data_IF_348586909701
#
_entry.id   IF_348586909701
#
_cell.length_a   1.000
_cell.length_b   1.000
_cell.length_c   1.000
_cell.angle_alpha   90.00
_cell.angle_beta   90.00
_cell.angle_gamma   90.00
#
_symmetry.space_group_name_H-M   'P 1'
#
loop_
_entity.id
_entity.type
_entity.pdbx_description
1 polymer ?
#
# COMPACT_ATOMS: atom_id res chain seq x y z
N UNK A 1 34.61 24.07 -3.41
CA UNK A 1 32.91 22.69 -4.40
C UNK A 1 33.21 21.75 -3.29
N UNK A 2 32.42 21.62 -2.30
CA UNK A 2 31.64 20.53 -1.81
C UNK A 2 30.97 19.99 -2.86
N UNK A 3 31.42 18.65 -3.30
CA UNK A 3 30.69 17.37 -3.94
C UNK A 3 29.32 16.97 -2.98
N UNK A 4 28.39 17.96 -3.37
CA UNK A 4 27.08 16.92 -2.83
C UNK A 4 27.37 15.26 -4.09
N UNK A 5 27.78 14.62 -3.75
CA UNK A 5 27.72 13.21 -4.19
C UNK A 5 26.14 13.20 -3.93
N UNK A 6 25.12 12.89 -4.98
CA UNK A 6 23.96 12.34 -4.95
C UNK A 6 23.92 10.82 -4.07
N UNK A 7 23.79 10.95 -3.13
CA UNK A 7 23.97 9.73 -1.82
C UNK A 7 22.45 9.11 -2.36
N UNK A 8 22.63 7.97 -2.50
CA UNK A 8 21.63 6.82 -2.81
C UNK A 8 20.78 6.60 -1.77
N UNK A 9 19.57 6.74 -2.11
CA UNK A 9 18.42 6.25 -0.39
C UNK A 9 17.87 4.86 -0.45
N UNK A 10 17.92 3.65 0.10
CA UNK A 10 16.90 2.78 0.51
C UNK A 10 16.41 2.72 1.84
N UNK A 11 14.85 2.45 1.78
CA UNK A 11 14.39 2.31 3.05
C UNK A 11 14.00 1.21 3.43
N UNK A 12 14.28 0.64 4.49
CA UNK A 12 14.15 -0.96 4.47
C UNK A 12 12.82 -1.35 5.33
N UNK A 13 11.76 -1.33 4.89
CA UNK A 13 10.58 -2.02 5.72
C UNK A 13 10.45 -3.41 6.63
N UNK A 14 10.53 -3.58 7.92
CA UNK A 14 10.25 -4.69 8.27
C UNK A 14 9.40 -4.84 9.49
N UNK A 15 9.15 -6.09 9.77
CA UNK A 15 8.42 -5.99 11.32
C UNK A 15 9.46 -6.46 12.62
N UNK A 16 9.78 -5.16 13.73
CA UNK A 16 10.56 -5.37 14.36
C UNK A 16 10.56 -6.79 15.28
N UNK A 17 9.36 -6.93 15.38
CA UNK A 17 9.53 -8.32 16.17
C UNK A 17 9.95 -9.52 15.61
N UNK A 18 10.48 -9.42 14.06
CA UNK A 18 10.97 -10.15 13.23
C UNK A 18 12.58 -10.28 13.57
N UNK A 19 13.04 -8.92 13.69
CA UNK A 19 14.40 -8.87 13.75
C UNK A 19 14.89 -9.26 15.22
N UNK A 20 14.46 -9.27 16.24
CA UNK A 20 14.33 -9.42 17.76
C UNK A 20 14.60 -10.98 17.68
N UNK A 21 13.46 -12.16 16.93
CA UNK A 21 13.39 -13.35 16.89
C UNK A 21 14.24 -13.38 16.34
N UNK A 22 14.75 -13.07 15.28
CA UNK A 22 16.27 -13.48 14.66
C UNK A 22 17.02 -12.86 14.70
N UNK A 23 17.49 -12.28 15.92
CA UNK A 23 18.63 -11.90 16.57
C UNK A 23 19.04 -10.93 15.82
N UNK A 24 18.76 -9.91 15.52
CA UNK A 24 19.52 -8.75 14.50
C UNK A 24 19.98 -8.94 12.90
N UNK A 25 19.34 -10.13 12.71
CA UNK A 25 19.87 -10.37 11.30
C UNK A 25 19.48 -10.06 9.92
N UNK A 26 17.86 -9.29 10.42
CA UNK A 26 17.28 -8.23 9.26
C UNK A 26 18.16 -7.51 9.23
N UNK A 27 18.39 -6.83 9.95
CA UNK A 27 19.06 -5.16 10.12
C UNK A 27 20.32 -5.70 9.55
N UNK A 28 21.00 -6.74 10.14
CA UNK A 28 22.60 -6.98 9.71
C UNK A 28 22.23 -7.55 8.30
N UNK A 29 21.73 -7.94 8.01
CA UNK A 29 21.52 -7.96 5.96
C UNK A 29 21.25 -6.84 5.26
N UNK A 30 20.68 -5.85 5.79
CA UNK A 30 20.44 -4.40 5.43
C UNK A 30 22.46 -4.00 5.28
N UNK A 31 22.81 -4.05 6.18
CA UNK A 31 24.06 -3.32 6.45
C UNK A 31 25.06 -4.16 5.61
N UNK A 32 24.90 -5.52 4.62
CA UNK A 32 25.49 -6.58 4.30
C UNK A 32 25.10 -6.02 2.57
N UNK A 33 24.00 -5.56 2.49
CA UNK A 33 23.42 -5.38 1.13
C UNK A 33 24.49 -3.83 0.85
N UNK A 34 24.38 -2.72 1.84
CA UNK A 34 25.11 -1.84 1.42
C UNK A 34 26.40 -1.58 1.15
N UNK A 35 27.11 -1.91 2.09
CA UNK A 35 28.63 -2.98 2.16
C UNK A 35 28.79 -3.25 0.57
N UNK A 36 28.16 -4.05 0.25
CA UNK A 36 28.47 -4.80 -1.24
C UNK A 36 28.13 -4.14 -2.22
N UNK A 37 27.16 -3.04 -2.24
CA UNK A 37 26.78 -1.99 -2.78
C UNK A 37 27.79 -1.56 -3.35
N UNK A 38 28.00 -0.81 -2.51
CA UNK A 38 29.38 0.26 -2.34
C UNK A 38 30.72 -0.36 -2.67
N UNK A 39 31.16 -1.74 -2.38
CA UNK A 39 31.95 -2.36 -3.28
C UNK A 39 31.82 -2.21 -4.95
N UNK A 40 30.44 -2.90 -5.41
CA UNK A 40 30.44 -3.16 -6.56
C UNK A 40 30.32 -2.00 -7.74
N UNK A 41 29.65 -0.56 -6.80
CA UNK A 41 29.46 0.34 -8.07
C UNK A 41 30.71 1.61 -7.63
N UNK A 42 31.08 1.22 -6.28
CA UNK A 42 32.22 2.58 -5.62
C UNK A 42 31.27 3.85 -4.92
N UNK A 43 29.92 3.63 -4.97
CA UNK A 43 29.08 4.79 -4.53
C UNK A 43 28.44 4.12 -2.99
N UNK A 44 27.89 5.35 -2.25
CA UNK A 44 27.35 4.95 -1.19
C UNK A 44 25.91 4.92 -1.31
N UNK A 45 25.31 3.88 -0.32
CA UNK A 45 23.95 3.81 -0.66
C UNK A 45 23.48 3.91 0.81
N UNK A 46 22.58 5.13 1.86
CA UNK A 46 22.18 4.93 2.48
C UNK A 46 21.00 4.22 2.82
N UNK A 47 21.28 3.13 3.50
CA UNK A 47 20.05 2.35 3.56
C UNK A 47 19.07 3.18 5.53
N UNK A 48 18.07 3.49 5.27
CA UNK A 48 17.55 3.74 6.50
C UNK A 48 16.47 2.68 7.19
N UNK A 49 17.12 2.25 8.11
CA UNK A 49 16.50 0.83 9.23
C UNK A 49 16.17 1.65 10.39
N UNK A 50 14.49 1.13 10.35
CA UNK A 50 13.85 1.21 12.03
C UNK A 50 13.60 2.66 12.12
N UNK A 51 12.84 3.65 11.78
CA UNK A 51 11.80 4.76 11.61
C UNK A 51 10.41 4.25 11.56
N UNK A 52 9.33 4.89 12.69
CA UNK A 52 7.77 5.04 12.91
C UNK A 52 7.68 5.72 11.81
N UNK A 53 6.80 5.21 10.85
CA UNK A 53 5.53 5.72 10.28
C UNK A 53 5.95 6.57 9.00
N UNK A 54 4.42 6.73 8.55
CA UNK A 54 3.72 6.86 7.08
C UNK A 54 4.94 8.69 6.86
N UNK A 55 5.27 9.51 6.90
CA UNK A 55 5.89 10.15 6.96
C UNK A 55 7.24 10.42 5.81
N UNK A 56 7.89 9.27 5.86
CA UNK A 56 8.52 8.54 4.35
C UNK A 56 8.19 8.10 3.52
N UNK A 57 7.09 8.15 3.31
CA UNK A 57 5.65 7.99 1.76
C UNK A 57 5.99 8.97 0.70
N UNK A 58 5.70 10.23 1.72
CA UNK A 58 5.65 11.40 1.46
C UNK A 58 7.03 11.94 0.87
N UNK A 59 8.42 11.66 1.88
CA UNK A 59 9.13 12.44 1.75
C UNK A 59 10.20 11.45 0.46
N UNK A 60 9.43 10.30 0.10
CA UNK A 60 9.84 9.34 -0.65
C UNK A 60 9.40 10.05 -2.18
N UNK A 61 8.04 10.57 -2.08
CA UNK A 61 8.18 11.18 -3.53
C UNK A 61 8.62 12.35 -3.23
N UNK A 62 8.87 13.28 -2.36
CA UNK A 62 9.87 14.74 -2.93
C UNK A 62 11.27 14.00 -3.14
N UNK A 63 11.91 13.29 -2.98
CA UNK A 63 12.90 12.72 -3.10
C UNK A 63 13.06 12.86 -4.66
N UNK A 64 11.79 11.36 -5.23
CA UNK A 64 11.87 11.19 -6.74
C UNK A 64 11.87 12.25 -7.33
N UNK A 65 10.97 13.17 -6.98
CA UNK A 65 10.39 14.49 -7.68
C UNK A 65 11.15 15.60 -7.71
N UNK A 66 12.47 15.68 -6.44
CA UNK A 66 13.20 17.19 -6.50
C UNK A 66 14.55 16.24 -6.88
N UNK A 67 14.70 14.95 -7.29
CA UNK A 67 15.83 14.67 -7.76
C UNK A 67 16.37 14.17 -9.05
N UNK A 68 17.33 15.37 -9.87
CA UNK A 68 18.06 14.99 -11.26
C UNK A 68 18.86 14.24 -11.14
N UNK A 69 19.45 13.05 -9.98
CA UNK A 69 20.22 12.14 -9.65
C UNK A 69 20.11 11.46 -8.69
N UNK A 70 19.14 11.09 -7.57
CA UNK A 70 18.78 10.10 -6.74
C UNK A 70 17.79 9.07 -6.86
N UNK A 71 17.83 8.21 -7.02
CA UNK A 71 16.96 6.83 -7.13
C UNK A 71 16.92 6.40 -5.66
N UNK A 72 15.68 6.55 -4.91
CA UNK A 72 15.30 6.25 -3.69
C UNK A 72 14.40 4.89 -3.95
N UNK A 73 15.19 3.42 -3.08
CA UNK A 73 14.75 2.22 -3.13
C UNK A 73 13.32 1.99 -1.89
N UNK A 74 12.55 1.47 -2.07
CA UNK A 74 11.63 0.54 -1.01
C UNK A 74 12.37 -0.89 -1.14
N UNK A 75 12.30 -0.95 0.10
CA UNK A 75 12.86 -2.57 0.60
C UNK A 75 12.24 -3.14 1.42
N UNK A 76 10.78 -4.06 1.35
CA UNK A 76 9.97 -4.82 2.12
C UNK A 76 10.90 -6.02 2.78
N UNK A 77 11.12 -6.39 3.67
CA UNK A 77 11.15 -7.77 4.33
C UNK A 77 9.94 -8.36 4.43
N UNK A 78 9.71 -9.32 3.32
CA UNK A 78 8.32 -10.27 3.64
C UNK A 78 8.21 -10.97 4.68
N UNK A 79 7.83 -10.77 5.56
CA UNK A 79 7.50 -12.30 6.66
C UNK A 79 5.71 -12.81 6.90
N UNK A 80 5.65 -14.04 7.57
CA UNK A 80 4.06 -13.73 8.11
C UNK A 80 3.40 -12.75 8.81
N UNK A 81 4.73 -11.70 9.32
CA UNK A 81 4.38 -11.23 10.43
C UNK A 81 4.00 -9.52 9.49
N UNK A 82 5.00 -9.57 8.77
CA UNK A 82 4.92 -8.29 7.99
C UNK A 82 3.16 -8.09 7.26
N UNK A 83 2.82 -8.56 7.33
CA UNK A 83 1.33 -8.79 7.09
C UNK A 83 0.25 -8.49 8.20
N UNK A 84 0.97 -8.55 8.74
CA UNK A 84 -0.06 -8.56 10.14
C UNK A 84 0.22 -7.29 11.38
N UNK A 85 1.07 -6.60 10.58
CA UNK A 85 1.35 -5.44 11.23
C UNK A 85 0.97 -3.98 10.12
N UNK A 86 -0.06 -3.06 10.32
CA UNK A 86 -0.66 -2.28 10.33
C UNK A 86 0.35 -1.32 9.48
N UNK A 87 1.76 -0.81 10.42
CA UNK A 87 2.31 -0.14 10.12
C UNK A 87 3.60 0.02 8.65
N UNK A 88 3.48 -2.02 8.91
CA UNK A 88 4.39 -2.53 7.16
C UNK A 88 3.62 -2.33 5.97
N UNK A 89 1.87 -2.51 6.26
CA UNK A 89 1.21 -2.41 5.15
C UNK A 89 1.18 -1.33 4.86
N UNK A 90 0.57 -0.28 5.99
CA UNK A 90 0.49 0.99 5.37
C UNK A 90 1.46 1.44 4.13
N UNK A 91 3.24 1.56 4.66
CA UNK A 91 4.41 1.35 3.60
C UNK A 91 3.89 1.09 2.62
N UNK A 92 4.05 -0.02 2.64
CA UNK A 92 3.73 -0.86 1.14
C UNK A 92 3.02 -0.59 0.02
N UNK A 93 2.10 -0.36 0.68
CA UNK A 93 0.99 0.43 -0.07
C UNK A 93 0.70 1.90 -0.35
N UNK A 94 1.62 2.97 0.39
CA UNK A 94 2.11 4.32 -0.20
C UNK A 94 2.81 4.10 -1.20
N UNK A 95 3.91 3.44 -0.74
CA UNK A 95 4.83 3.25 -1.70
C UNK A 95 4.39 2.84 -3.21
N UNK A 96 4.11 1.71 -3.42
CA UNK A 96 3.39 1.15 -4.15
C UNK A 96 2.56 2.31 -4.99
N UNK A 97 1.53 2.52 -4.27
CA UNK A 97 0.88 3.62 -4.88
C UNK A 97 1.22 4.98 -5.54
N UNK A 98 2.23 5.10 -5.22
CA UNK A 98 3.34 6.34 -5.67
C UNK A 98 4.42 5.97 -6.97
N UNK A 99 4.63 4.47 -6.54
CA UNK A 99 5.56 4.15 -7.75
C UNK A 99 4.93 4.02 -8.94
N UNK A 100 3.80 3.54 -9.04
CA UNK A 100 3.03 3.60 -9.85
C UNK A 100 2.45 4.96 -11.08
N UNK A 101 2.44 5.68 -9.97
CA UNK A 101 2.11 7.20 -10.50
C UNK A 101 3.34 7.51 -11.17
N UNK A 102 4.27 7.27 -10.77
CA UNK A 102 6.16 7.75 -11.41
C UNK A 102 6.34 6.77 -12.37
N UNK A 103 6.01 5.72 -12.70
CA UNK A 103 6.26 4.60 -13.73
C UNK A 103 7.26 3.85 -13.26
N UNK A 104 7.43 3.66 -11.96
CA UNK A 104 8.66 3.15 -11.57
C UNK A 104 9.04 1.90 -10.40
N UNK A 105 7.89 1.25 -10.34
CA UNK A 105 7.51 0.17 -9.08
C UNK A 105 8.63 -0.43 -9.85
N UNK A 106 9.72 -0.46 -9.95
CA UNK A 106 11.18 -1.61 -9.98
C UNK A 106 12.18 -0.97 -9.17
N UNK A 107 11.64 0.48 -8.28
CA UNK A 107 12.09 0.84 -7.03
C UNK A 107 11.67 0.47 -5.73
N UNK A 108 10.79 -0.96 -6.08
CA UNK A 108 10.00 -1.59 -4.71
C UNK A 108 10.38 -3.12 -4.95
N UNK A 109 11.85 -3.12 -4.08
CA UNK A 109 12.38 -4.75 -4.30
C UNK A 109 11.80 -5.43 -2.91
N UNK A 110 10.81 -6.12 -3.27
CA UNK A 110 10.75 -7.43 -2.02
C UNK A 110 11.56 -8.43 -1.70
N UNK A 111 12.20 -8.08 -0.59
CA UNK A 111 12.58 -9.86 -0.14
C UNK A 111 11.66 -10.69 0.59
N UNK A 112 11.55 -11.47 0.01
CA UNK A 112 10.95 -12.83 0.76
C UNK A 112 11.09 -13.65 1.70
N UNK A 113 11.64 -12.84 2.70
CA UNK A 113 12.52 -13.43 3.76
C UNK A 113 12.06 -14.55 4.69
N UNK A 114 11.05 -15.14 4.85
CA UNK A 114 10.31 -16.39 4.97
C UNK A 114 8.61 -16.71 3.89
N UNK A 115 8.77 -17.75 3.47
CA UNK A 115 7.64 -18.33 2.88
C UNK A 115 6.25 -17.61 3.64
N UNK A 116 5.74 -17.06 2.72
CA UNK A 116 4.58 -16.60 3.39
C UNK A 116 3.12 -17.67 2.47
N UNK A 117 2.12 -17.60 3.16
CA UNK A 117 1.09 -18.47 2.95
C UNK A 117 0.26 -17.39 2.03
N UNK A 118 0.28 -17.67 0.64
CA UNK A 118 -1.10 -17.00 0.22
C UNK A 118 -0.57 -16.01 -0.71
N UNK A 119 0.84 -16.05 -0.84
CA UNK A 119 1.70 -14.92 -1.79
C UNK A 119 1.15 -15.18 -3.32
N UNK A 120 0.27 -14.81 -3.71
CA UNK A 120 -0.26 -15.15 -5.28
C UNK A 120 -1.02 -13.80 -5.31
N UNK A 121 -1.28 -13.24 -7.05
CA UNK A 121 -1.98 -12.62 -7.61
C UNK A 121 -3.49 -12.76 -7.51
N UNK A 122 -4.05 -13.84 -6.81
CA UNK A 122 -4.94 -14.35 -6.63
C UNK A 122 -5.68 -14.47 -5.03
N UNK A 123 -4.66 -13.93 -4.57
CA UNK A 123 -4.67 -13.77 -2.57
C UNK A 123 -6.14 -12.88 -2.23
N UNK A 124 -6.54 -13.38 -1.04
CA UNK A 124 -7.99 -12.73 -0.64
C UNK A 124 -6.99 -11.41 0.14
N UNK A 125 -5.73 -11.23 0.46
CA UNK A 125 -5.02 -9.92 1.04
C UNK A 125 -4.62 -8.81 -0.12
N UNK A 126 -5.12 -8.15 -0.65
CA UNK A 126 -4.88 -7.00 -1.53
C UNK A 126 -3.25 -6.66 -0.76
N UNK A 127 -2.47 -6.60 -0.30
CA UNK A 127 -1.36 -6.17 0.11
C UNK A 127 -0.24 -7.74 -0.62
N UNK A 128 -0.69 -8.82 -0.45
CA UNK A 128 -0.04 -9.86 -0.95
C UNK A 128 -0.03 -9.97 -2.25
N UNK A 129 -1.06 -9.33 -3.35
CA UNK A 129 -1.47 -9.21 -4.62
C UNK A 129 -0.53 -8.31 -4.31
N UNK A 130 0.00 -6.92 -4.26
CA UNK A 130 1.11 -6.01 -4.33
C UNK A 130 2.32 -7.05 -4.45
N UNK A 131 2.76 -7.78 -3.48
CA UNK A 131 3.67 -7.93 -3.51
C UNK A 131 3.91 -9.08 -4.47
N UNK A 132 3.30 -9.94 -4.73
CA UNK A 132 3.11 -11.06 -5.96
C UNK A 132 2.85 -10.51 -7.17
N UNK A 133 3.33 -9.26 -7.66
CA UNK A 133 3.02 -8.28 -9.06
C UNK A 133 4.01 -7.93 -9.12
N UNK A 134 4.86 -7.78 -8.06
CA UNK A 134 6.41 -7.23 -7.55
C UNK A 134 6.86 -7.80 -8.07
N UNK A 135 8.77 -7.92 -8.50
CA UNK A 135 9.74 -8.71 -8.51
C UNK A 135 10.36 -8.79 -7.79
N UNK A 136 10.11 -9.65 -6.82
CA UNK A 136 10.53 -9.89 -5.34
C UNK A 136 11.85 -11.07 -5.88
N UNK A 137 12.56 -11.01 -4.43
CA UNK A 137 13.51 -12.07 -4.32
C UNK A 137 13.77 -13.21 -3.21
N UNK A 138 13.35 -14.39 -3.66
CA UNK A 138 13.52 -14.60 -2.12
C UNK A 138 14.39 -15.49 -1.54
N UNK A 139 14.31 -15.33 0.09
CA UNK A 139 15.50 -15.77 0.64
C UNK A 139 14.98 -16.74 1.19
N UNK A 140 14.63 -17.83 0.81
CA UNK A 140 14.33 -18.99 1.65
C UNK A 140 15.34 -20.01 1.78
N UNK A 141 15.27 -20.27 2.86
CA UNK A 141 16.73 -21.61 3.43
C UNK A 141 17.60 -20.52 3.90
N UNK A 142 18.14 -19.48 2.41
CA UNK A 142 18.87 -18.71 3.41
C UNK A 142 19.67 -17.60 4.54
N UNK A 143 18.80 -17.33 5.76
CA UNK A 143 18.40 -17.59 6.93
C UNK A 143 19.07 -18.27 7.54
N UNK A 144 18.60 -19.26 7.36
CA UNK A 144 19.65 -20.32 8.02
C UNK A 144 20.74 -21.03 8.22
N UNK A 145 21.59 -20.42 7.11
CA UNK A 145 23.00 -20.16 6.79
C UNK A 145 23.77 -19.18 7.98
N UNK A 146 24.69 -19.30 7.92
CA UNK A 146 25.75 -19.16 8.38
C UNK A 146 26.62 -17.63 7.55
N UNK A 147 26.59 -16.92 7.59
CA UNK A 147 27.12 -15.41 6.54
C UNK A 147 28.34 -15.75 5.89
N UNK A 148 29.10 -16.02 6.63
CA UNK A 148 30.59 -16.34 5.90
C UNK A 148 30.15 -17.71 4.63
N UNK A 149 28.80 -18.31 4.61
CA UNK A 149 28.54 -19.42 3.63
C UNK A 149 28.83 -18.66 1.99
N UNK A 150 29.42 -19.08 1.50
CA UNK A 150 29.70 -19.36 -0.14
C UNK A 150 27.96 -18.32 -0.63
N UNK A 151 27.24 -19.14 -0.31
CA UNK A 151 25.29 -19.14 -0.78
C UNK A 151 24.83 -17.98 -0.08
N UNK A 152 25.15 -17.66 0.90
CA UNK A 152 24.91 -16.03 1.55
C UNK A 152 25.45 -15.08 0.82
N UNK A 153 26.48 -15.05 0.66
CA UNK A 153 27.36 -14.32 0.52
C UNK A 153 26.83 -14.18 -1.20
N UNK A 154 26.76 -15.03 -1.77
CA UNK A 154 26.21 -15.13 -3.54
C UNK A 154 24.77 -14.37 -3.46
N UNK A 155 23.82 -14.67 -2.60
CA UNK A 155 22.48 -14.15 -2.36
C UNK A 155 22.86 -12.60 -1.97
N UNK A 156 23.61 -11.89 -1.30
CA UNK A 156 23.90 -10.66 -0.67
C UNK A 156 24.53 -9.56 -1.54
N UNK A 157 25.53 -10.07 -2.75
CA UNK A 157 26.02 -9.90 -3.98
C UNK A 157 24.55 -9.77 -4.68
N UNK A 158 23.83 -10.76 -5.07
CA UNK A 158 22.68 -10.45 -6.52
C UNK A 158 21.94 -9.24 -5.79
N UNK A 159 21.51 -9.12 -4.54
CA UNK A 159 20.83 -7.96 -3.87
C UNK A 159 21.28 -6.85 -4.44
N UNK A 160 22.87 -6.38 -4.10
CA UNK A 160 23.37 -5.03 -4.23
C UNK A 160 23.67 -4.87 -6.20
N UNK A 161 23.94 -6.25 -6.54
CA UNK A 161 23.86 -6.19 -7.91
C UNK A 161 22.61 -5.20 -8.37
N UNK A 162 21.35 -5.99 -8.36
CA UNK A 162 20.35 -5.76 -8.78
C UNK A 162 19.95 -4.23 -8.38
N UNK A 163 20.10 -3.64 -7.56
CA UNK A 163 20.26 -2.24 -6.66
C UNK A 163 20.85 -1.68 -7.82
N UNK A 164 22.35 -1.64 -8.22
CA UNK A 164 23.13 -1.26 -8.74
C UNK A 164 22.31 -0.99 -10.15
N UNK A 165 21.97 -2.45 -11.23
CA UNK A 165 21.28 -2.37 -12.34
C UNK A 165 20.43 -1.56 -12.60
N UNK A 166 18.98 -1.39 -11.14
CA UNK A 166 18.01 -0.69 -11.38
C UNK A 166 18.51 1.04 -11.84
N UNK A 167 19.75 1.47 -10.48
CA UNK A 167 19.90 2.91 -10.73
C UNK A 167 20.96 3.26 -12.27
N UNK A 168 21.43 2.06 -12.33
CA UNK A 168 22.15 2.42 -14.16
C UNK A 168 20.93 2.36 -15.16
N UNK A 169 19.86 1.75 -15.18
CA UNK A 169 19.16 1.68 -15.68
C UNK A 169 18.13 3.02 -16.14
N UNK A 170 18.11 3.51 -14.47
CA UNK A 170 16.61 4.88 -14.07
C UNK A 170 17.76 6.12 -14.74
N UNK A 171 19.19 6.09 -14.44
CA UNK A 171 20.12 7.14 -14.68
C UNK A 171 20.19 7.00 -16.46
N UNK A 172 19.95 6.15 -17.15
CA UNK A 172 19.76 5.99 -18.60
C UNK A 172 18.97 6.06 -19.08
N UNK A 173 17.56 6.24 -18.08
CA UNK A 173 16.33 7.21 -19.21
C UNK A 173 15.93 8.37 -19.40
N UNK A 174 15.70 8.73 -21.20
CA UNK A 174 15.63 10.10 -21.07
C UNK A 174 14.49 10.93 -20.49
N UNK A 175 15.02 11.72 -19.29
CA UNK A 175 13.58 12.70 -18.96
C UNK A 175 13.17 13.28 -19.91
N UNK A 176 11.68 12.52 -20.05
CA UNK A 176 10.63 12.88 -20.69
C UNK A 176 10.31 13.91 -20.09
N UNK A 177 10.75 15.12 -20.18
CA UNK A 177 10.44 16.45 -19.65
C UNK A 177 9.09 16.84 -20.50
N UNK A 178 7.58 16.43 -19.89
CA UNK A 178 7.13 17.72 -20.01
C UNK A 178 7.51 19.06 -20.10
N UNK A 179 8.35 19.75 -20.81
CA UNK A 179 8.38 20.99 -20.60
C UNK A 179 7.14 21.59 -21.29
N UNK A 180 6.36 22.17 -20.52
CA UNK A 180 5.02 23.19 -20.64
C UNK A 180 5.57 24.45 -20.50
N UNK A 181 6.50 24.81 -21.19
CA UNK A 181 7.14 26.04 -21.87
C UNK A 181 7.35 26.70 -22.77
N UNK A 182 6.87 27.66 -23.81
CA UNK A 182 7.92 27.84 -25.34
C UNK A 182 6.67 27.87 -26.26
N UNK A 183 5.88 27.57 -26.13
CA UNK A 183 4.55 28.39 -27.65
C UNK A 183 4.62 29.65 -27.73
N UNK A 184 6.21 29.97 -27.99
CA UNK A 184 6.50 31.29 -29.30
C UNK A 184 6.01 31.13 -30.09
N UNK A 185 5.00 32.10 -30.51
CA UNK A 185 4.72 31.50 -32.54
C UNK A 185 5.93 31.55 -33.11
N UNK A 186 5.65 31.07 -34.37
CA UNK A 186 6.36 31.22 -35.80
C UNK A 186 6.39 30.14 -36.83
N UNK A 187 4.82 31.08 -37.69
CA UNK A 187 4.47 30.74 -38.53
C UNK A 187 5.22 30.51 -39.94
N UNK A 188 5.11 29.33 -40.73
CA UNK A 188 5.92 29.33 -41.90
C UNK A 188 6.87 28.44 -42.65
N UNK A 189 6.25 27.20 -43.53
CA UNK A 189 6.75 27.05 -44.77
C UNK A 189 7.71 25.97 -44.69
N UNK A 190 7.53 24.76 -45.11
CA UNK A 190 8.48 24.32 -46.27
C UNK A 190 8.76 22.64 -45.86
N UNK A 191 8.51 21.73 -46.62
CA UNK A 191 9.11 20.73 -47.15
C UNK A 191 9.02 19.41 -46.72
N UNK A 192 8.52 18.24 -47.77
CA UNK A 192 8.08 16.44 -47.08
C UNK A 192 9.12 15.97 -47.50
N UNK A 193 9.79 15.40 -46.75
CA UNK A 193 11.00 14.08 -46.41
C UNK A 193 10.53 13.00 -46.20
N UNK A 194 10.20 11.83 -47.43
CA UNK A 194 9.92 10.61 -46.86
C UNK A 194 10.82 9.86 -46.25
N UNK A 195 11.29 9.17 -44.63
CA UNK A 195 11.94 8.44 -44.90
C UNK A 195 11.57 6.67 -44.05
N UNK A 196 11.54 6.25 -44.65
CA UNK A 196 10.64 4.49 -44.24
C UNK A 196 11.84 4.36 -43.50
N UNK A 197 11.55 3.67 -42.06
CA UNK A 197 12.06 3.49 -40.88
C UNK A 197 11.29 2.96 -39.84
N UNK A 198 10.73 1.77 -39.93
CA UNK A 198 9.83 1.82 -38.98
C UNK A 198 11.08 0.76 -37.71
N UNK A 199 10.80 1.52 -36.78
CA UNK A 199 10.95 1.40 -35.09
C UNK A 199 9.47 0.75 -34.70
N UNK A 200 9.43 -0.22 -33.96
CA UNK A 200 8.44 -0.50 -33.36
C UNK A 200 8.22 0.50 -31.99
N UNK A 201 7.24 1.31 -32.36
CA UNK A 201 6.38 2.28 -31.27
C UNK A 201 5.99 1.36 -30.09
N UNK A 202 6.76 1.23 -29.43
CA UNK A 202 6.10 0.64 -28.19
C UNK A 202 5.16 1.87 -27.76
N UNK A 203 3.55 1.42 -28.40
CA UNK A 203 2.22 1.95 -27.68
C UNK A 203 2.78 2.58 -25.94
N UNK A 204 2.74 3.31 -25.74
CA UNK A 204 2.79 3.75 -24.08
C UNK A 204 1.18 3.88 -23.98
N UNK A 205 1.07 2.25 -23.85
CA UNK A 205 -0.64 2.22 -22.90
C UNK A 205 -0.53 2.51 -21.84
N UNK A 206 0.24 4.06 -21.20
CA UNK A 206 -0.21 4.78 -20.18
C UNK A 206 -1.28 5.78 -20.43
N UNK A 207 -2.48 5.56 -19.79
CA UNK A 207 -3.72 6.46 -20.08
C UNK A 207 -3.66 7.56 -19.86
N UNK A 208 -3.89 8.47 -20.45
CA UNK A 208 -3.90 10.17 -20.45
C UNK A 208 -4.92 10.50 -19.38
N UNK A 209 -4.24 12.14 -19.09
CA UNK A 209 -5.22 12.76 -17.69
C UNK A 209 -6.43 12.33 -18.38
N UNK A 210 -7.31 12.49 -19.27
CA UNK A 210 -8.91 12.34 -19.86
C UNK A 210 -9.18 11.14 -19.27
N UNK A 211 -8.33 10.01 -19.80
CA UNK A 211 -9.01 8.80 -19.93
C UNK A 211 -9.34 8.39 -18.19
N UNK A 212 -7.85 8.71 -17.65
CA UNK A 212 -8.29 8.05 -15.75
C UNK A 212 -9.37 8.87 -14.93
N UNK A 213 -9.55 10.12 -16.11
CA UNK A 213 -11.12 11.10 -15.51
C UNK A 213 -11.73 10.36 -15.78
N UNK A 214 -12.22 9.66 -17.48
CA UNK A 214 -13.51 8.99 -17.62
C UNK A 214 -13.54 7.47 -16.97
N UNK A 215 -12.35 6.82 -16.07
CA UNK A 215 -12.41 5.69 -15.47
C UNK A 215 -12.87 5.89 -14.48
N UNK A 216 -12.49 7.15 -13.75
CA UNK A 216 -12.66 7.42 -12.15
C UNK A 216 -14.47 7.04 -12.03
N UNK A 217 -15.35 7.59 -12.59
CA UNK A 217 -16.96 7.45 -12.44
C UNK A 217 -17.14 5.92 -12.54
N UNK A 218 -16.97 5.18 -13.31
CA UNK A 218 -17.77 3.71 -12.75
C UNK A 218 -16.74 3.05 -11.93
N UNK A 219 -15.38 3.46 -11.70
CA UNK A 219 -14.43 2.63 -10.49
C UNK A 219 -14.94 3.49 -8.80
N UNK A 220 -15.92 4.89 -8.90
CA UNK A 220 -16.48 5.17 -7.57
C UNK A 220 -17.81 4.77 -7.81
N UNK A 221 -18.72 4.33 -8.98
CA UNK A 221 -20.19 3.48 -8.76
C UNK A 221 -20.00 2.21 -8.17
N UNK A 222 -18.90 1.17 -8.84
CA UNK A 222 -18.74 -0.11 -8.27
C UNK A 222 -17.95 0.00 -6.44
N UNK A 223 -16.95 1.22 -6.73
CA UNK A 223 -16.80 0.96 -4.49
C UNK A 223 -17.70 1.38 -3.96
N UNK A 224 -18.68 2.53 -4.31
CA UNK A 224 -19.90 2.27 -3.63
C UNK A 224 -20.91 1.89 -3.31
N UNK A 225 -21.17 0.79 -4.56
CA UNK A 225 -22.02 -0.04 -4.14
C UNK A 225 -20.98 -1.37 -3.30
N UNK A 226 -20.01 -1.34 -3.17
CA UNK A 226 -19.24 -2.15 -2.23
C UNK A 226 -19.63 -1.60 -0.80
N UNK A 227 -19.18 -0.20 -0.67
CA UNK A 227 -19.30 0.31 0.61
C UNK A 227 -20.91 -0.14 1.00
N UNK A 228 -21.82 -0.27 0.55
CA UNK A 228 -23.22 0.30 0.74
C UNK A 228 -23.56 -1.33 1.24
N UNK A 229 -23.21 -2.65 0.52
CA UNK A 229 -23.38 -3.36 1.36
C UNK A 229 -22.48 -4.36 2.68
N UNK A 230 -21.35 -3.16 2.78
CA UNK A 230 -20.77 -3.66 4.28
C UNK A 230 -21.84 -3.65 5.31
N UNK A 231 -22.89 -2.75 5.28
CA UNK A 231 -23.59 -2.61 6.69
C UNK A 231 -24.38 -3.41 6.84
N UNK A 232 -25.13 -4.40 5.96
CA UNK A 232 -25.87 -5.47 5.75
C UNK A 232 -25.32 -6.67 6.29
N UNK A 233 -24.19 -6.47 5.79
CA UNK A 233 -23.13 -7.91 6.09
C UNK A 233 -22.36 -7.73 7.59
N UNK A 234 -22.22 -6.65 7.88
CA UNK A 234 -22.18 -6.42 9.40
C UNK A 234 -22.89 -6.75 10.18
N UNK A 235 -23.86 -6.00 9.91
CA UNK A 235 -25.23 -6.42 11.03
C UNK A 235 -25.45 -7.81 11.00
N UNK A 236 -25.50 -8.50 9.63
CA UNK A 236 -25.63 -10.07 9.99
C UNK A 236 -24.68 -11.00 10.48
N UNK A 237 -23.28 -10.22 10.80
CA UNK A 237 -22.08 -10.70 11.59
C UNK A 237 -22.29 -10.52 12.69
N UNK A 238 -22.85 -9.25 13.65
CA UNK A 238 -23.22 -8.40 14.67
C UNK A 238 -24.22 -8.93 15.64
N UNK A 239 -25.05 -9.62 14.87
CA UNK A 239 -26.63 -9.55 15.27
C UNK A 239 -26.32 -10.85 16.18
N UNK A 240 -26.13 -11.95 15.70
CA UNK A 240 -25.67 -13.25 16.42
C UNK A 240 -24.94 -13.22 17.31
N UNK A 241 -23.93 -12.40 17.75
CA UNK A 241 -22.62 -12.29 18.31
C UNK A 241 -23.84 -11.20 19.86
N UNK A 242 -24.50 -10.57 19.34
CA UNK A 242 -25.25 -9.20 20.59
C UNK A 242 -26.13 -10.62 21.14
N UNK A 243 -26.87 -11.71 20.36
CA UNK A 243 -27.83 -12.02 20.66
C UNK A 243 -27.54 -13.50 21.49
N UNK A 244 -26.26 -13.95 21.22
CA UNK A 244 -25.81 -15.36 22.40
C UNK A 244 -25.63 -14.80 23.80
N UNK A 245 -25.54 -13.06 24.07
CA UNK A 245 -24.60 -12.87 25.65
C UNK A 245 -25.90 -13.06 26.57
N UNK A 246 -26.93 -13.41 26.27
CA UNK A 246 -27.83 -13.28 27.17
C UNK A 246 -27.85 -14.82 27.35
N UNK A 247 -28.03 -15.63 26.31
CA UNK A 247 -28.05 -16.89 26.14
C UNK A 247 -26.68 -18.05 26.95
N UNK A 248 -25.78 -17.44 26.72
CA UNK A 248 -24.73 -17.45 27.24
C UNK A 248 -24.46 -17.63 28.92
N UNK A 249 -25.35 -16.37 29.69
CA UNK A 249 -25.92 -15.85 31.01
C UNK A 249 -26.49 -17.45 31.63
N UNK A 250 -28.00 -16.76 30.92
CA UNK A 250 -28.96 -18.25 31.32
C UNK A 250 -28.22 -19.83 31.08
N UNK A 251 -27.06 -20.24 30.23
CA UNK A 251 -26.63 -21.30 30.94
C UNK A 251 -25.85 -21.90 31.91
N UNK A 252 -25.64 -20.64 32.61
CA UNK A 252 -25.22 -20.96 34.17
C UNK A 252 -25.88 -21.66 34.59
N UNK A 253 -27.24 -21.37 34.93
CA UNK A 253 -28.05 -22.15 35.82
C UNK A 253 -28.81 -23.46 35.41
N UNK A 254 -27.87 -24.07 33.95
CA UNK A 254 -28.37 -25.09 33.55
C UNK A 254 -27.38 -26.67 34.32
N UNK A 255 -27.91 -27.90 33.93
CA UNK A 255 -27.70 -28.71 34.88
C UNK A 255 -26.40 -29.33 34.18
N UNK A 256 -25.85 -28.99 33.14
CA UNK A 256 -24.14 -29.33 32.62
C UNK A 256 -24.04 -27.84 31.90
N UNK A 257 -23.62 -26.29 32.60
CA UNK A 257 -23.28 -25.03 31.95
C UNK A 257 -22.25 -25.30 31.15
N UNK A 258 -21.33 -25.41 31.43
CA UNK A 258 -20.18 -26.14 30.09
C UNK A 258 -20.79 -26.28 29.12
N UNK A 259 -21.57 -27.35 28.65
CA UNK A 259 -22.03 -28.30 27.27
C UNK A 259 -23.23 -27.44 27.00
N UNK A 260 -23.78 -26.94 27.73
CA UNK A 260 -24.49 -26.08 27.13
C UNK A 260 -24.11 -24.51 26.46
N UNK A 261 -23.11 -23.76 27.30
CA UNK A 261 -22.08 -23.12 26.52
C UNK A 261 -21.57 -23.49 24.99
N UNK A 262 -21.08 -24.54 24.86
CA UNK A 262 -20.29 -25.21 23.95
C UNK A 262 -20.94 -25.61 23.13
N UNK A 263 -22.40 -25.78 22.89
CA UNK A 263 -23.56 -25.78 22.24
C UNK A 263 -24.00 -24.97 21.32
N UNK A 264 -23.98 -23.51 22.68
CA UNK A 264 -24.41 -22.20 22.36
C UNK A 264 -23.19 -21.45 21.29
N UNK A 265 -22.14 -21.48 21.43
CA UNK A 265 -20.89 -21.28 20.78
C UNK A 265 -20.58 -22.36 19.58
N UNK A 266 -20.89 -23.58 19.20
CA UNK A 266 -21.15 -23.60 17.80
C UNK A 266 -22.27 -23.64 16.92
N UNK A 267 -23.10 -23.16 17.42
CA UNK A 267 -24.61 -22.57 16.74
C UNK A 267 -24.20 -21.52 16.55
N UNK A 268 -23.51 -19.93 17.33
CA UNK A 268 -23.19 -19.11 16.90
C UNK A 268 -21.80 -19.20 15.86
N UNK A 269 -21.17 -20.06 16.16
CA UNK A 269 -19.85 -19.85 15.06
C UNK A 269 -20.22 -20.50 13.32
N UNK A 270 -21.73 -21.48 13.49
CA UNK A 270 -22.25 -21.69 11.83
C UNK A 270 -23.20 -20.35 11.40
N UNK A 271 -23.97 -19.60 12.70
CA UNK A 271 -24.27 -18.53 12.14
C UNK A 271 -23.65 -17.82 11.73
N UNK A 272 -22.18 -17.32 12.30
CA UNK A 272 -21.62 -16.39 11.92
C UNK A 272 -20.44 -16.87 10.25
N UNK A 273 -20.40 -17.94 9.85
CA UNK A 273 -19.40 -17.94 9.19
C UNK A 273 -19.79 -17.75 7.66
N UNK A 274 -20.74 -17.76 7.35
CA UNK A 274 -21.28 -17.11 5.73
C UNK A 274 -21.73 -15.64 5.78
N UNK A 275 -21.36 -14.76 7.14
CA UNK A 275 -21.77 -13.44 7.25
C UNK A 275 -19.87 -13.07 6.95
N UNK A 276 -19.00 -13.78 7.97
CA UNK A 276 -17.65 -13.80 7.85
C UNK A 276 -17.38 -13.96 6.78
N UNK A 277 -17.34 -14.55 5.72
CA UNK A 277 -16.95 -14.84 4.56
C UNK A 277 -17.09 -14.17 3.61
N UNK A 278 -18.53 -13.54 3.62
CA UNK A 278 -18.87 -12.00 2.92
C UNK A 278 -18.45 -10.96 3.26
N UNK A 279 -17.68 -11.02 4.32
CA UNK A 279 -17.36 -9.42 4.90
C UNK A 279 -15.95 -9.45 4.52
N UNK A 280 -14.95 -10.98 4.60
CA UNK A 280 -13.79 -11.50 3.39
C UNK A 280 -13.93 -10.56 2.16
N UNK A 281 -15.02 -11.02 1.59
CA UNK A 281 -14.99 -10.84 -0.04
C UNK A 281 -15.72 -9.54 -0.69
N UNK A 282 -15.85 -8.70 0.50
CA UNK A 282 -16.30 -7.16 0.44
C UNK A 282 -15.30 -6.59 0.67
N UNK A 283 -14.39 -7.24 1.83
CA UNK A 283 -13.38 -6.00 2.21
C UNK A 283 -12.16 -6.06 1.09
N UNK A 284 -11.66 -7.30 0.33
CA UNK A 284 -11.18 -7.72 -0.51
C UNK A 284 -11.70 -6.67 -1.43
N UNK A 285 -12.34 -6.30 -2.10
CA UNK A 285 -12.66 -5.77 -3.23
C UNK A 285 -12.84 -4.72 -3.17
N UNK A 286 -13.06 -3.76 -1.72
CA UNK A 286 -12.88 -2.91 -1.41
C UNK A 286 -11.72 -1.85 -1.35
N UNK A 287 -10.72 -2.84 -1.10
CA UNK A 287 -8.86 -2.30 -0.95
C UNK A 287 -8.96 -1.89 -2.55
N UNK A 288 -8.96 -3.16 -3.37
CA UNK A 288 -9.11 -3.77 -4.65
C UNK A 288 -8.92 -2.67 -5.35
N UNK A 289 -10.52 -2.38 -5.33
CA UNK A 289 -10.86 -0.78 -6.09
C UNK A 289 -10.38 0.34 -5.48
N UNK A 290 -10.13 0.95 -4.19
CA UNK A 290 -9.56 1.42 -4.02
C UNK A 290 -7.58 2.06 -4.46
N UNK A 291 -7.26 0.81 -4.68
CA UNK A 291 -5.72 1.00 -5.31
C UNK A 291 -6.22 1.18 -6.75
N UNK A 292 -7.28 0.52 -7.30
CA UNK A 292 -7.77 1.06 -8.98
C UNK A 292 -8.14 2.21 -9.08
N UNK A 293 -8.65 3.22 -8.16
CA UNK A 293 -9.09 4.63 -8.10
C UNK A 293 -8.16 5.56 -7.94
N UNK A 294 -7.43 5.10 -6.79
CA UNK A 294 -6.46 6.16 -6.46
C UNK A 294 -4.85 6.92 -7.79
N UNK A 295 -4.84 5.98 -8.53
CA UNK A 295 -4.42 7.11 -9.72
C UNK A 295 -5.30 8.25 -10.47
N UNK A 296 -6.38 7.63 -10.19
CA UNK A 296 -7.36 8.49 -10.73
C UNK A 296 -7.84 9.99 -10.29
N UNK A 297 -7.65 9.51 -9.01
CA UNK A 297 -8.26 10.35 -7.95
C UNK A 297 -7.04 11.44 -7.65
N UNK A 298 -5.65 10.82 -8.01
CA UNK A 298 -4.80 12.01 -7.45
C UNK A 298 -4.43 12.89 -9.01
N UNK A 299 -4.72 12.22 -10.32
CA UNK A 299 -5.17 13.19 -11.54
C UNK A 299 -5.64 14.10 -11.45
N UNK A 300 -6.98 13.62 -10.97
CA UNK A 300 -8.10 14.95 -10.92
C UNK A 300 -7.76 16.04 -9.14
N UNK A 301 -6.71 15.75 -8.75
CA UNK A 301 -6.07 16.60 -7.37
C UNK A 301 -5.25 17.45 -8.02
N UNK A 302 -4.01 16.96 -9.35
CA UNK A 302 -3.54 17.37 -9.50
C UNK A 302 -4.23 18.75 -10.78
N UNK A 303 -4.72 18.20 -11.14
CA UNK A 303 -5.73 18.74 -12.59
C UNK A 303 -6.15 20.26 -11.20
N UNK A 304 -7.04 20.26 -10.66
CA UNK A 304 -7.74 20.72 -9.13
C UNK A 304 -6.26 22.07 -8.57
N UNK A 305 -5.05 21.46 -8.61
CA UNK A 305 -4.00 21.98 -8.25
C UNK A 305 -3.18 23.43 -9.16
N UNK A 306 -3.88 22.54 -10.57
CA UNK A 306 -2.93 23.46 -11.38
C UNK A 306 -3.88 24.13 -12.07
N UNK A 307 -4.96 24.04 -11.65
CA UNK A 307 -6.20 24.82 -12.51
C UNK A 307 -6.74 26.10 -12.04
N UNK A 308 -6.97 27.05 -13.37
CA UNK A 308 -6.87 28.83 -13.44
C UNK A 308 -8.56 28.40 -12.36
N UNK A 309 -9.02 27.44 -12.63
CA UNK A 309 -10.92 27.16 -11.98
C UNK A 309 -10.85 27.86 -10.50
N UNK A 310 -11.90 28.90 -10.94
CA UNK A 310 -11.91 29.89 -9.70
C UNK A 310 -12.21 28.71 -8.52
N UNK A 311 -11.52 29.18 -7.18
CA UNK A 311 -11.02 28.41 -5.86
C UNK A 311 -12.73 27.82 -5.40
N UNK A 312 -13.46 28.29 -5.60
CA UNK A 312 -14.59 27.61 -5.51
C UNK A 312 -14.67 26.31 -6.01
N UNK A 313 -14.50 25.36 -7.22
CA UNK A 313 -14.81 24.05 -7.53
C UNK A 313 -13.64 23.15 -6.68
N UNK A 314 -12.13 24.23 -6.65
CA UNK A 314 -10.96 23.20 -5.84
C UNK A 314 -11.40 23.38 -4.31
N UNK A 315 -12.36 23.91 -3.77
CA UNK A 315 -12.90 23.88 -2.49
C UNK A 315 -13.78 22.87 -2.61
N UNK A 316 -15.26 22.31 -3.18
CA UNK A 316 -15.76 21.34 -3.12
C UNK A 316 -15.05 20.35 -3.81
N UNK A 317 -14.30 19.97 -4.34
CA UNK A 317 -13.58 19.14 -4.83
C UNK A 317 -13.08 18.26 -3.67
N UNK A 318 -11.92 19.28 -3.19
CA UNK A 318 -11.02 18.93 -1.95
C UNK A 318 -12.15 18.50 -0.41
N UNK A 319 -13.09 19.34 -0.42
CA UNK A 319 -13.78 19.29 0.88
C UNK A 319 -14.98 18.19 0.31
N UNK A 320 -14.91 17.75 -0.21
CA UNK A 320 -15.98 16.27 -0.23
C UNK A 320 -14.82 14.93 0.05
N UNK A 321 -13.52 15.11 -0.25
CA UNK A 321 -12.64 14.09 -0.37
C UNK A 321 -12.20 14.26 1.50
N UNK A 322 -12.33 15.82 1.80
CA UNK A 322 -11.83 15.52 3.47
C UNK A 322 -13.04 14.99 4.06
N UNK A 323 -14.46 15.31 3.52
CA UNK A 323 -15.53 14.73 4.49
C UNK A 323 -15.22 12.85 4.09
N UNK A 324 -15.15 12.43 2.73
CA UNK A 324 -14.53 11.33 3.10
C UNK A 324 -13.60 10.59 3.59
N UNK A 325 -12.99 10.74 3.88
CA UNK A 325 -11.67 10.69 4.94
C UNK A 325 -11.99 10.58 6.55
N UNK A 326 -12.69 11.61 6.88
CA UNK A 326 -13.46 11.77 8.19
C UNK A 326 -14.62 10.80 8.48
N UNK A 327 -15.26 10.15 7.61
CA UNK A 327 -16.58 9.58 7.56
C UNK A 327 -15.37 7.87 7.58
N UNK A 328 -14.60 7.94 6.68
CA UNK A 328 -13.86 7.02 6.65
C UNK A 328 -12.91 6.18 7.87
N UNK A 329 -12.23 7.60 8.59
CA UNK A 329 -11.85 7.51 9.96
C UNK A 329 -13.05 6.74 10.92
N UNK A 330 -13.89 7.59 11.37
CA UNK A 330 -15.15 7.35 12.07
C UNK A 330 -15.71 5.91 11.56
N UNK A 331 -15.59 5.19 10.68
CA UNK A 331 -15.90 3.83 10.21
C UNK A 331 -14.66 2.62 10.54
N UNK A 332 -13.46 3.36 10.26
CA UNK A 332 -12.54 2.34 10.95
C UNK A 332 -12.49 2.10 12.32
N UNK A 333 -12.84 2.85 12.83
CA UNK A 333 -12.76 3.17 14.67
C UNK A 333 -13.86 2.35 14.93
N UNK A 334 -15.09 2.04 14.15
CA UNK A 334 -16.31 1.26 14.88
C UNK A 334 -16.16 -0.13 14.74
N UNK A 335 -15.38 -0.37 13.24
CA UNK A 335 -15.30 -1.66 12.98
C UNK A 335 -14.05 -2.17 13.80
N UNK A 336 -12.66 -1.20 13.92
CA UNK A 336 -11.66 -1.86 14.79
C UNK A 336 -12.62 -2.27 16.47
N UNK A 337 -13.34 -0.93 16.88
CA UNK A 337 -13.78 -1.95 18.09
C UNK A 337 -14.79 -3.05 17.99
N UNK A 338 -15.76 -3.56 17.08
CA UNK A 338 -15.83 -5.07 17.02
C UNK A 338 -15.16 -5.80 16.65
N UNK A 339 -14.01 -5.43 15.96
CA UNK A 339 -12.86 -6.33 16.00
C UNK A 339 -12.51 -7.07 17.36
N UNK A 340 -11.85 -6.47 18.28
CA UNK A 340 -12.07 -5.98 19.48
C UNK A 340 -12.52 -6.69 20.32
N UNK A 341 -14.27 -6.72 20.08
CA UNK A 341 -15.18 -7.52 20.67
C UNK A 341 -14.94 -8.74 20.41
N UNK A 342 -15.18 -9.30 19.12
CA UNK A 342 -14.57 -10.66 18.67
C UNK A 342 -13.49 -11.44 19.02
N UNK A 343 -12.21 -10.72 19.24
CA UNK A 343 -10.97 -11.37 19.86
C UNK A 343 -11.54 -11.69 21.25
N UNK A 344 -12.43 -11.09 21.93
CA UNK A 344 -12.53 -11.86 23.32
C UNK A 344 -13.14 -12.90 23.48
N UNK A 345 -14.37 -12.82 22.30
CA UNK A 345 -14.45 -14.47 22.07
C UNK A 345 -13.67 -15.28 21.72
N UNK A 346 -12.91 -15.13 21.29
CA UNK A 346 -12.26 -15.83 20.53
C UNK A 346 -11.85 -17.17 21.27
N UNK A 347 -11.11 -16.90 23.01
CA UNK A 347 -10.67 -17.82 23.60
C UNK A 347 -11.48 -19.33 23.90
N UNK A 348 -12.97 -18.95 24.03
CA UNK A 348 -14.09 -19.41 24.60
C UNK A 348 -14.38 -20.81 23.84
N UNK A 349 -14.23 -20.83 22.62
CA UNK A 349 -14.13 -22.04 22.30
C UNK A 349 -13.01 -22.42 20.66
N UNK A 350 -13.08 -23.25 20.76
CA UNK A 350 -12.19 -23.58 19.15
C UNK A 350 -12.81 -23.29 17.85
N UNK A 351 -14.12 -23.77 18.05
CA UNK A 351 -15.04 -23.22 16.52
C UNK A 351 -15.10 -22.17 16.65
N UNK A 352 -14.94 -20.90 17.10
CA UNK A 352 -14.95 -19.62 17.00
C UNK A 352 -13.62 -19.18 16.02
N UNK A 353 -12.28 -19.97 16.21
CA UNK A 353 -11.30 -19.57 15.77
C UNK A 353 -11.01 -19.01 14.37
N UNK A 354 -11.17 -20.33 13.59
CA UNK A 354 -11.35 -20.03 12.25
C UNK A 354 -12.37 -18.52 12.00
N UNK A 355 -13.64 -18.51 12.41
CA UNK A 355 -14.36 -16.92 11.89
C UNK A 355 -14.24 -15.79 12.47
N UNK A 356 -13.69 -15.64 13.67
CA UNK A 356 -13.23 -14.70 14.23
C UNK A 356 -11.67 -14.38 13.54
N UNK A 357 -10.57 -15.27 12.77
CA UNK A 357 -9.62 -14.98 12.46
C UNK A 357 -9.87 -14.55 10.82
N UNK A 358 -10.72 -14.72 9.87
CA UNK A 358 -11.15 -14.08 8.88
C UNK A 358 -11.98 -12.48 9.36
N UNK A 359 -12.37 -12.56 9.86
CA UNK A 359 -13.11 -11.28 10.40
C UNK A 359 -11.93 -10.27 10.68
N UNK A 360 -10.89 -10.91 11.44
CA UNK A 360 -9.93 -10.21 11.51
C UNK A 360 -9.01 -9.57 10.55
N UNK A 361 -8.62 -10.42 9.88
CA UNK A 361 -8.47 -10.63 8.16
C UNK A 361 -8.96 -8.92 7.35
N UNK A 362 -10.60 -9.95 6.90
CA UNK A 362 -11.63 -8.78 6.50
C UNK A 362 -11.16 -7.01 7.48
N UNK A 363 -11.22 -6.54 8.14
CA UNK A 363 -11.20 -5.38 9.06
C UNK A 363 -10.05 -4.98 8.70
N UNK A 364 -8.52 -5.84 8.59
CA UNK A 364 -7.59 -5.11 8.66
C UNK A 364 -7.43 -4.47 7.02
N UNK A 365 -8.25 -5.61 6.23
CA UNK A 365 -8.31 -4.84 4.60
C UNK A 365 -8.98 -3.31 4.67
N UNK A 366 -9.76 -3.39 5.27
CA UNK A 366 -10.80 -2.01 5.18
C UNK A 366 -10.17 -0.88 6.20
N UNK A 367 -9.06 -1.24 7.01
CA UNK A 367 -8.19 -0.52 7.68
C UNK A 367 -7.11 0.27 6.47
N UNK A 368 -6.63 -1.19 5.89
CA UNK A 368 -5.37 -0.94 4.63
C UNK A 368 -6.27 0.34 3.91
N UNK A 369 -7.37 0.44 3.36
CA UNK A 369 -7.93 1.01 2.28
C UNK A 369 -8.10 2.70 2.38
N UNK A 370 -8.28 3.10 4.19
CA UNK A 370 -8.03 4.06 5.19
C UNK A 370 -6.36 4.86 4.51
N UNK A 371 -6.03 4.02 4.62
CA UNK A 371 -4.41 4.65 4.41
C UNK A 371 -4.24 5.59 2.74
N UNK A 372 -5.35 4.90 1.89
CA UNK A 372 -5.27 5.26 0.78
C UNK A 372 -5.91 6.82 0.68
N UNK A 373 -7.03 6.47 1.44
CA UNK A 373 -8.41 7.79 1.88
C UNK A 373 -7.52 8.78 2.57
N UNK A 374 -7.04 8.69 3.49
CA UNK A 374 -6.03 9.91 4.03
C UNK A 374 -4.97 10.49 3.54
N UNK A 375 -4.49 8.96 2.62
CA UNK A 375 -3.06 9.87 1.70
C UNK A 375 -4.08 11.48 0.45
N UNK A 376 -5.25 11.02 0.05
CA UNK A 376 -5.93 12.30 -0.22
C UNK A 376 -6.28 13.21 0.53
N UNK A 377 -7.01 12.80 1.35
CA UNK A 377 -6.97 13.97 2.71
C UNK A 377 -5.99 15.23 2.85
N UNK A 378 -4.76 14.23 2.95
CA UNK A 378 -3.31 15.34 3.05
C UNK A 378 -3.46 16.10 1.40
N UNK A 379 -3.63 15.18 0.75
CA UNK A 379 -3.27 16.24 -0.62
C UNK A 379 -4.27 17.11 -0.64
N UNK A 380 -5.54 17.24 -0.15
CA UNK A 380 -6.65 18.45 -0.42
C UNK A 380 -6.20 18.95 0.42
N UNK A 381 -5.77 19.07 1.73
CA UNK A 381 -5.28 20.10 2.48
C UNK A 381 -4.44 21.03 2.23
N UNK A 382 -2.90 20.43 1.50
CA UNK A 382 -2.31 20.91 1.11
C UNK A 382 -2.87 21.83 -0.21
N UNK A 383 -3.77 21.61 -1.07
CA UNK A 383 -4.10 22.48 -1.87
C UNK A 383 -5.09 23.59 -1.33
N UNK A 384 -5.81 23.10 -0.58
CA UNK A 384 -6.83 24.02 0.12
C UNK A 384 -5.69 25.70 1.19
N UNK A 385 -4.56 24.92 1.39
CA UNK A 385 -3.77 25.94 2.22
C UNK A 385 -3.69 26.98 1.12
N UNK A 386 -2.72 26.34 -0.07
CA UNK A 386 -2.01 27.14 -1.23
C UNK A 386 -3.08 28.19 -1.52
N UNK A 387 -4.53 27.86 -1.68
CA UNK A 387 -5.49 28.66 -2.60
C UNK A 387 -6.23 29.55 -1.35
N UNK A 388 -5.60 29.13 0.14
CA UNK A 388 -6.28 30.22 1.35
C UNK A 388 -4.93 31.47 1.44
N UNK A 389 -3.94 31.15 1.04
CA UNK A 389 -2.89 31.98 1.02
C UNK A 389 -3.29 32.81 0.16
N UNK A 390 -3.19 32.39 -1.21
CA UNK A 390 -3.58 33.24 -2.49
C UNK A 390 -4.84 34.46 -2.20
N UNK A 391 -5.75 33.77 -1.72
CA UNK A 391 -7.10 34.81 -1.62
C UNK A 391 -7.06 35.82 -0.64
N UNK A 392 -5.74 35.76 0.39
CA UNK A 392 -5.42 36.66 1.33
C UNK A 392 -4.57 37.44 0.84
N UNK A 393 -3.16 37.47 -0.31
CA UNK A 393 -2.77 38.16 -0.60
C UNK A 393 -3.59 38.79 -2.02
N UNK A 394 -4.56 38.81 -2.24
CA UNK A 394 -5.43 39.81 -3.18
C UNK A 394 -6.20 41.06 -2.65
#
# INVERSE_FOLDING_TARGET
>A
MADIESKMVGFWSYAHADNERDRGRITELAQLVSDEFALITGREIEIFVDREGLEWGDRWREKIDNALSSSAFFIPIITPTFFTRPECRNELIAFNTSAKELGVTELILPIVYLPVRDLALDSTDPVKQIVASLQYVSWDGLRLLDQERTEYRTAVHRLATRLAEIEETLESRPLERTDSDESEASAGTGEIAKTEGGEPEEEDDELGILDRLAELQPGIEEWTETIASFQPALESFTGPMTAITPALKAAESQANPIGARLSLLRKLSQQIEAPVERLEDLSSSYTRQLIAIDPNMRALLQLVDQGDSGGEEALQVTGSILGLAEAGTTAAEQITSVADMARKYSGLSRDLRKPFRKFDIAMRSVADGQTIIDSWRDAAIAIQSKHGEQARSV
#
